data_IF_817985819300
#
_entry.id   IF_817985819300
#
_cell.length_a   1.000
_cell.length_b   1.000
_cell.length_c   1.000
_cell.angle_alpha   90.00
_cell.angle_beta   90.00
_cell.angle_gamma   90.00
#
_symmetry.space_group_name_H-M   'P 1'
#
loop_
_entity.id
_entity.type
_entity.pdbx_description
1 polymer ?
#
# COMPACT_ATOMS: atom_id res chain seq x y z
N UNK A 1 5.90 -15.16 -24.53
CA UNK A 1 6.35 -15.07 -23.65
C UNK A 1 6.00 -14.71 -22.51
N UNK A 2 6.19 -15.16 -21.22
CA UNK A 2 5.89 -14.81 -20.03
C UNK A 2 6.58 -13.56 -19.51
N UNK A 3 5.66 -12.89 -18.65
CA UNK A 3 6.03 -11.43 -18.44
C UNK A 3 6.13 -11.18 -16.73
N UNK A 4 6.70 -10.90 -16.24
CA UNK A 4 6.72 -11.08 -14.60
C UNK A 4 7.04 -9.57 -14.24
N UNK A 5 5.74 -9.25 -13.16
CA UNK A 5 6.37 -8.25 -11.92
C UNK A 5 7.01 -8.38 -10.95
N UNK A 6 8.19 -7.96 -10.72
CA UNK A 6 8.57 -7.80 -9.55
C UNK A 6 8.52 -6.75 -9.18
N UNK A 7 8.61 -6.76 -7.09
CA UNK A 7 8.81 -5.94 -6.13
C UNK A 7 9.20 -6.30 -4.61
N UNK A 8 9.44 -5.54 -4.32
CA UNK A 8 9.63 -5.86 -2.51
C UNK A 8 8.82 -4.65 -1.70
N UNK A 9 8.07 -5.27 -0.97
CA UNK A 9 7.45 -4.74 0.27
C UNK A 9 8.22 -4.57 1.35
N UNK A 10 8.42 -3.47 1.65
CA UNK A 10 8.84 -3.03 2.92
C UNK A 10 8.56 -4.13 4.23
N UNK A 11 7.56 -3.57 4.67
CA UNK A 11 6.88 -4.50 5.45
C UNK A 11 5.22 -4.54 5.69
N UNK A 12 5.30 -6.32 5.82
CA UNK A 12 3.84 -6.76 5.91
C UNK A 12 3.19 -6.48 7.26
N UNK A 13 2.34 -6.31 7.63
CA UNK A 13 1.92 -6.41 9.35
C UNK A 13 0.43 -7.36 9.76
N UNK A 14 -0.01 -7.51 10.78
CA UNK A 14 -1.05 -7.73 10.88
C UNK A 14 -1.55 -6.58 12.12
N UNK A 15 -2.96 -6.37 12.16
CA UNK A 15 -3.33 -5.12 13.36
C UNK A 15 -3.95 -5.58 14.06
N UNK A 16 -4.30 -6.87 14.32
CA UNK A 16 -4.91 -8.15 15.53
C UNK A 16 -6.27 -8.40 14.75
N UNK A 17 -6.52 -7.75 13.23
CA UNK A 17 -7.50 -7.61 12.51
C UNK A 17 -7.95 -8.00 10.65
N UNK A 18 -6.61 -7.52 10.06
CA UNK A 18 -6.32 -7.09 9.16
C UNK A 18 -5.01 -7.29 8.36
N UNK A 19 -4.27 -7.80 7.58
CA UNK A 19 -3.05 -7.74 6.73
C UNK A 19 -3.09 -6.72 6.05
N UNK A 20 -1.45 -5.87 6.27
CA UNK A 20 -1.56 -4.49 5.51
C UNK A 20 -0.06 -4.74 5.38
N UNK A 21 0.28 -3.52 4.17
CA UNK A 21 1.74 -3.05 4.13
C UNK A 21 1.99 -1.79 4.36
N UNK A 22 3.05 -1.46 4.67
CA UNK A 22 4.01 -0.31 5.05
C UNK A 22 5.22 -0.35 4.39
N UNK A 23 5.17 1.02 3.57
CA UNK A 23 6.52 1.35 2.61
C UNK A 23 7.56 2.65 3.05
N UNK A 24 8.11 2.68 3.44
CA UNK A 24 9.04 3.70 3.75
C UNK A 24 9.65 4.66 2.58
N UNK A 25 8.89 5.93 2.99
CA UNK A 25 9.72 6.91 2.08
C UNK A 25 10.61 8.05 2.50
N UNK A 26 11.50 8.15 2.22
CA UNK A 26 12.55 9.25 2.21
C UNK A 26 12.61 10.37 1.52
N UNK A 27 11.43 10.61 1.01
CA UNK A 27 11.16 12.19 -0.34
C UNK A 27 11.59 13.15 1.06
N UNK A 28 11.90 13.77 0.02
CA UNK A 28 11.79 15.59 -0.11
C UNK A 28 11.12 16.75 0.02
N UNK A 29 9.97 16.43 0.72
CA UNK A 29 8.83 17.62 0.73
C UNK A 29 8.87 19.07 0.97
N UNK A 30 9.89 19.16 1.92
CA UNK A 30 9.84 21.09 2.25
C UNK A 30 10.64 20.48 3.69
N UNK A 31 11.38 21.63 4.57
CA UNK A 31 11.97 21.83 5.30
C UNK A 31 11.10 21.56 6.93
N UNK A 32 9.63 22.14 6.67
CA UNK A 32 9.01 22.15 7.70
C UNK A 32 7.59 20.60 7.77
N UNK A 33 7.78 20.31 9.30
CA UNK A 33 6.69 19.38 9.39
C UNK A 33 5.05 19.61 8.47
N UNK A 34 4.81 21.39 8.14
CA UNK A 34 3.93 21.64 7.37
C UNK A 34 3.91 20.63 5.87
N UNK A 35 5.25 20.50 5.18
CA UNK A 35 5.21 20.16 3.91
C UNK A 35 5.27 18.60 4.05
N UNK A 36 5.00 17.74 4.94
CA UNK A 36 4.34 16.43 5.43
C UNK A 36 3.00 16.24 5.80
N UNK A 37 2.30 17.22 5.90
CA UNK A 37 0.87 17.20 6.03
C UNK A 37 -0.28 16.03 5.14
N UNK A 38 -1.13 16.02 5.07
CA UNK A 38 -1.73 15.04 4.25
C UNK A 38 -1.95 15.19 2.83
N UNK A 39 -2.16 16.50 2.84
CA UNK A 39 -2.10 17.19 1.21
C UNK A 39 -1.15 17.33 0.54
N UNK A 40 -0.27 17.64 0.74
CA UNK A 40 1.31 17.71 0.79
C UNK A 40 1.69 16.36 0.32
N UNK A 41 1.76 15.21 0.83
CA UNK A 41 1.82 13.70 0.85
C UNK A 41 1.16 13.31 -0.31
N UNK A 42 -0.18 13.60 -0.21
CA UNK A 42 -1.27 13.33 -0.91
C UNK A 42 -1.14 13.54 -2.93
N UNK A 43 -0.57 14.54 -2.73
CA UNK A 43 -0.27 15.02 -3.96
C UNK A 43 0.94 14.98 -5.17
N UNK A 44 2.03 14.42 -3.67
CA UNK A 44 3.67 13.62 -3.86
C UNK A 44 3.52 12.27 -4.38
N UNK A 45 2.45 11.42 -3.72
CA UNK A 45 1.99 10.20 -4.17
C UNK A 45 1.04 9.87 -5.60
N UNK A 46 0.50 11.05 -5.66
CA UNK A 46 -0.38 11.25 -7.39
C UNK A 46 1.08 11.74 -8.17
N UNK A 47 2.02 12.24 -7.83
CA UNK A 47 3.53 12.88 -9.09
C UNK A 47 3.77 11.42 -8.96
N UNK A 48 4.39 11.01 -8.21
CA UNK A 48 5.38 9.83 -8.27
C UNK A 48 4.79 8.17 -8.66
N UNK A 49 2.86 8.32 -8.64
CA UNK A 49 2.34 7.29 -9.01
C UNK A 49 2.59 6.06 -7.76
N UNK A 50 2.40 6.65 -6.58
CA UNK A 50 2.68 5.88 -5.17
C UNK A 50 1.53 4.84 -5.52
N UNK A 51 0.19 5.71 -5.80
CA UNK A 51 -1.06 5.10 -5.70
C UNK A 51 -1.13 3.29 -6.71
N UNK A 52 0.02 3.59 -7.11
CA UNK A 52 -0.41 2.11 -8.63
C UNK A 52 0.86 1.36 -8.17
N UNK A 53 1.59 1.86 -7.49
CA UNK A 53 2.55 0.64 -6.30
C UNK A 53 1.98 0.57 -5.49
N UNK A 54 1.20 0.86 -4.69
CA UNK A 54 0.12 0.73 -3.17
C UNK A 54 -0.64 -0.34 -4.12
N UNK A 55 -1.54 -0.10 -5.26
CA UNK A 55 -2.49 -1.31 -5.84
C UNK A 55 -1.78 -2.50 -6.10
N UNK A 56 -0.58 -2.49 -6.94
CA UNK A 56 -0.05 -3.74 -7.37
C UNK A 56 0.56 -4.70 -6.25
N UNK A 57 0.99 -4.26 -4.74
CA UNK A 57 1.49 -4.64 -3.65
C UNK A 57 -0.04 -5.12 -2.97
N UNK A 58 -0.85 -4.41 -2.99
CA UNK A 58 -2.41 -4.97 -2.18
C UNK A 58 -2.54 -6.25 -3.44
N UNK A 59 -2.29 -6.28 -4.59
CA UNK A 59 -3.09 -7.57 -5.28
C UNK A 59 -2.04 -8.65 -4.73
N UNK A 60 -0.31 -8.64 -4.96
CA UNK A 60 0.46 -9.38 -4.08
C UNK A 60 -0.09 -10.21 -2.78
N UNK A 61 -0.25 -9.18 -1.96
CA UNK A 61 -0.26 -9.35 -0.83
C UNK A 61 -2.17 -9.94 -0.63
N UNK A 62 -2.79 -9.78 -1.39
CA UNK A 62 -3.91 -10.95 -1.89
C UNK A 62 -3.74 -11.77 -2.13
N UNK A 63 -3.22 -12.04 -3.43
CA UNK A 63 -2.73 -13.55 -3.76
C UNK A 63 -2.01 -14.12 -2.66
N UNK A 64 -0.63 -13.53 -2.07
CA UNK A 64 -0.40 -13.88 -1.02
C UNK A 64 -1.17 -14.70 0.03
N UNK A 65 -2.38 -14.36 0.41
CA UNK A 65 -3.16 -14.43 1.85
C UNK A 65 -3.79 -15.45 1.25
N UNK A 66 -4.54 -15.52 -0.06
CA UNK A 66 -5.06 -16.52 -0.31
C UNK A 66 -4.48 -17.79 -0.78
N UNK A 67 -3.14 -18.20 -0.76
CA UNK A 67 -2.44 -19.02 -0.65
C UNK A 67 -1.99 -19.52 1.06
N UNK A 68 -1.74 -18.54 1.75
CA UNK A 68 -1.41 -19.09 2.97
C UNK A 68 -2.32 -19.12 4.24
N UNK A 69 -3.88 -18.82 3.86
CA UNK A 69 -4.90 -18.50 4.95
C UNK A 69 -5.98 -19.49 4.67
N UNK A 70 -6.20 -20.76 5.23
CA UNK A 70 -7.69 -21.40 5.13
C UNK A 70 -8.34 -20.37 5.44
N UNK A 71 -9.67 -20.66 4.53
CA UNK A 71 -10.64 -19.64 4.28
C UNK A 71 -10.61 -18.39 3.86
N UNK A 72 -9.65 -17.83 3.61
CA UNK A 72 -9.43 -16.23 3.09
C UNK A 72 -10.41 -15.72 2.22
N UNK A 73 -11.38 -14.47 2.99
CA UNK A 73 -11.79 -13.70 2.93
C UNK A 73 -11.32 -12.24 2.70
N UNK A 74 -11.68 -11.62 1.32
CA UNK A 74 -10.75 -10.43 1.26
C UNK A 74 -11.01 -9.26 1.82
N UNK A 75 -12.49 -9.27 2.04
CA UNK A 75 -13.07 -8.12 2.94
C UNK A 75 -12.85 -8.30 4.29
N UNK A 76 -12.57 -9.40 5.25
CA UNK A 76 -12.74 -9.90 6.23
C UNK A 76 -10.49 -9.46 6.40
N UNK A 77 -9.80 -10.29 6.14
CA UNK A 77 -8.31 -9.91 5.83
C UNK A 77 -7.26 -9.34 5.43
N UNK A 78 -7.78 -8.77 4.13
CA UNK A 78 -6.90 -7.49 3.04
C UNK A 78 -7.47 -5.93 3.93
N UNK A 79 -5.80 -5.46 4.31
CA UNK A 79 -6.14 -3.97 4.66
C UNK A 79 -5.77 -3.79 3.63
N UNK A 80 -5.15 -2.08 4.05
CA UNK A 80 -4.66 -1.20 3.31
C UNK A 80 -3.41 -1.38 3.20
N UNK A 81 -2.73 -0.02 2.26
CA UNK A 81 -1.56 0.20 2.19
C UNK A 81 -1.25 1.80 2.77
N UNK A 82 0.19 1.85 3.71
CA UNK A 82 0.58 2.74 4.67
C UNK A 82 1.82 3.40 3.91
N UNK A 83 2.25 4.89 3.62
CA UNK A 83 3.25 5.69 3.10
C UNK A 83 3.79 6.29 4.31
N UNK A 84 4.89 5.76 4.74
CA UNK A 84 5.37 6.44 5.75
C UNK A 84 6.43 7.40 5.30
N UNK A 85 6.42 8.48 5.16
CA UNK A 85 6.99 9.61 4.82
C UNK A 85 8.23 10.02 5.86
N UNK A 86 9.14 9.40 6.32
CA UNK A 86 10.15 9.61 7.66
C UNK A 86 10.37 11.02 7.83
N UNK A 87 10.57 11.97 7.48
CA UNK A 87 10.90 13.31 7.35
C UNK A 87 9.83 14.02 7.86
N UNK A 88 8.39 13.54 7.71
CA UNK A 88 7.30 13.92 8.31
C UNK A 88 7.38 13.80 9.80
N UNK A 89 7.26 12.64 10.00
CA UNK A 89 6.74 11.88 11.33
C UNK A 89 7.58 12.40 12.52
N UNK A 90 7.26 12.88 13.23
CA UNK A 90 6.99 13.38 14.58
C UNK A 90 6.65 13.03 15.74
N UNK A 91 6.33 11.92 15.50
CA UNK A 91 5.00 11.26 16.96
C UNK A 91 3.74 11.47 17.19
N UNK A 92 2.78 12.45 16.00
CA UNK A 92 1.50 13.09 16.31
C UNK A 92 0.78 12.15 14.89
N UNK A 93 -0.34 11.45 15.57
CA UNK A 93 -1.22 10.65 14.88
C UNK A 93 -1.80 10.86 12.97
N UNK A 94 -1.02 12.32 13.01
CA UNK A 94 -2.10 13.35 11.87
C UNK A 94 -0.24 13.26 10.35
N UNK A 95 0.62 13.09 11.33
CA UNK A 95 1.76 13.92 9.99
C UNK A 95 2.56 12.79 9.80
N UNK A 96 3.13 12.48 8.23
CA UNK A 96 4.06 12.14 7.91
C UNK A 96 3.75 10.90 7.63
N UNK A 97 2.65 10.48 7.39
CA UNK A 97 2.27 9.28 6.48
C UNK A 97 0.61 9.47 5.78
N UNK A 98 0.50 8.49 4.83
CA UNK A 98 -0.85 8.50 3.83
C UNK A 98 -1.35 7.12 3.99
N UNK A 99 -2.41 6.83 3.94
CA UNK A 99 -3.18 5.66 4.62
C UNK A 99 -3.95 5.55 3.45
N UNK A 100 -3.98 4.51 2.30
CA UNK A 100 -5.09 4.37 1.65
C UNK A 100 -5.28 2.58 1.65
N UNK A 101 -6.75 2.23 1.43
CA UNK A 101 -7.53 1.37 1.13
C UNK A 101 -8.41 1.60 -0.09
N UNK A 102 -8.38 1.10 -1.04
CA UNK A 102 -9.15 0.95 -2.55
C UNK A 102 -10.31 -0.06 -1.54
N UNK A 103 -11.17 0.15 -2.68
CA UNK A 103 -12.21 -0.79 -2.62
C UNK A 103 -12.03 -2.29 -3.32
N UNK A 104 -12.58 -3.38 -1.88
CA UNK A 104 -11.97 -4.92 -2.66
C UNK A 104 -12.07 -4.95 -4.11
N UNK A 105 -13.34 -4.73 -4.85
CA UNK A 105 -13.50 -4.33 -6.18
C UNK A 105 -12.66 -3.97 -7.05
N UNK A 106 -11.78 -3.09 -6.59
CA UNK A 106 -11.22 -2.54 -7.30
C UNK A 106 -9.65 -3.42 -7.32
N UNK A 107 -9.24 -3.99 -6.02
CA UNK A 107 -8.08 -5.32 -6.28
C UNK A 107 -8.84 -6.17 -6.93
N UNK A 108 -9.76 -7.17 -6.75
CA UNK A 108 -10.55 -8.19 -7.58
C UNK A 108 -9.78 -7.71 -9.11
N UNK A 109 -10.64 -6.23 -9.62
CA UNK A 109 -10.40 -6.45 -11.23
C UNK A 109 -9.16 -5.73 -11.57
N UNK A 110 -8.25 -5.41 -10.57
CA UNK A 110 -6.90 -5.39 -11.00
C UNK A 110 -6.38 -6.69 -10.93
N UNK A 111 -6.33 -7.34 -10.09
CA UNK A 111 -6.19 -8.74 -9.91
C UNK A 111 -6.68 -9.65 -11.50
N UNK A 112 -7.81 -9.58 -11.69
CA UNK A 112 -8.27 -9.80 -13.46
C UNK A 112 -7.29 -9.66 -14.10
N UNK A 113 -7.32 -8.51 -14.09
CA UNK A 113 -6.35 -7.82 -15.43
C UNK A 113 -4.88 -8.11 -15.51
N UNK A 114 -4.13 -8.42 -14.22
CA UNK A 114 -3.17 -8.68 -14.18
C UNK A 114 -2.85 -10.57 -14.55
N UNK A 115 -3.86 -11.02 -14.12
CA UNK A 115 -4.08 -12.51 -15.05
C UNK A 115 -3.07 -13.30 -14.05
N UNK A 116 -3.58 -14.66 -14.63
CA UNK A 116 -2.49 -16.00 -13.57
C UNK A 116 -2.14 -16.67 -14.73
N UNK A 117 -0.78 -16.99 -14.32
CA UNK A 117 -0.16 -18.05 -15.43
C UNK A 117 -0.63 -19.14 -15.08
N UNK A 118 -1.06 -19.45 -16.55
CA UNK A 118 -1.68 -20.75 -16.69
C UNK A 118 -0.84 -22.21 -17.07
#
# INVERSE_FOLDING_TARGET
AARYLNGSIDLMYFDGSQFHIADYKSNYLGKDFNDYRADAIQQNMRQSSYWLQAALYLVALHRYLKVKLQHYQIEQHLGGATYLYLRGMNGQADQGYYYWRPDTEFILRLDAILGYFD
#
